data_IF_723419197650
#
_entry.id   IF_723419197650
#
_cell.length_a   1.000
_cell.length_b   1.000
_cell.length_c   1.000
_cell.angle_alpha   90.00
_cell.angle_beta   90.00
_cell.angle_gamma   90.00
#
_symmetry.space_group_name_H-M   'P 1'
#
loop_
_entity.id
_entity.type
_entity.pdbx_description
1 polymer ?
#
# COMPACT_ATOMS: atom_id res chain seq x y z
N UNK A 1 -8.62 -10.46 11.18
CA UNK A 1 -7.16 -10.10 10.55
C UNK A 1 -6.62 -9.02 11.34
N UNK A 2 -5.28 -9.05 10.77
CA UNK A 2 -4.22 -8.07 11.40
C UNK A 2 -4.79 -6.42 10.64
N UNK A 3 -4.44 -5.58 11.10
CA UNK A 3 -4.24 -4.19 10.25
C UNK A 3 -2.80 -3.80 10.19
N UNK A 4 -2.70 -2.60 9.24
CA UNK A 4 -0.98 -2.62 8.46
C UNK A 4 -1.55 -1.45 7.97
N UNK A 5 -0.37 -0.35 8.06
CA UNK A 5 -0.15 0.95 7.63
C UNK A 5 0.89 0.55 6.69
N UNK A 6 0.90 0.91 5.07
CA UNK A 6 2.57 0.40 4.46
C UNK A 6 2.73 2.13 3.89
N UNK A 7 3.60 2.24 4.07
CA UNK A 7 4.17 3.66 3.28
C UNK A 7 5.33 2.90 2.06
N UNK A 8 4.87 3.86 0.84
CA UNK A 8 5.99 3.79 -0.36
C UNK A 8 6.42 5.04 -0.32
N UNK A 9 7.67 4.79 -0.22
CA UNK A 9 8.71 6.15 -0.65
C UNK A 9 9.43 5.85 -2.06
N UNK A 10 9.04 6.97 -2.83
CA UNK A 10 9.41 7.21 -4.24
C UNK A 10 11.18 6.74 -4.02
N UNK A 11 12.02 6.57 -4.91
CA UNK A 11 13.37 6.16 -5.03
C UNK A 11 14.02 6.33 -6.39
N UNK A 12 13.15 7.39 -7.56
CA UNK A 12 13.09 7.62 -8.42
C UNK A 12 12.25 8.99 -8.96
N UNK A 13 13.01 9.49 -9.61
CA UNK A 13 12.37 10.90 -10.93
C UNK A 13 11.00 10.53 -11.14
N UNK A 14 9.83 11.44 -10.59
CA UNK A 14 8.99 11.71 -10.96
C UNK A 14 8.39 11.11 -12.71
N UNK A 15 9.19 11.34 -13.22
CA UNK A 15 9.18 10.85 -14.88
C UNK A 15 8.99 9.51 -14.74
N UNK A 16 9.51 8.75 -13.94
CA UNK A 16 9.75 7.28 -13.86
C UNK A 16 8.82 7.05 -13.11
N UNK A 17 8.50 7.27 -11.97
CA UNK A 17 7.35 7.20 -11.50
C UNK A 17 6.05 7.07 -12.15
N UNK A 18 5.61 8.12 -12.73
CA UNK A 18 4.46 8.57 -13.23
C UNK A 18 4.54 7.32 -15.00
N UNK A 19 5.19 6.58 -15.36
CA UNK A 19 5.84 5.50 -16.50
C UNK A 19 4.67 4.15 -15.94
N UNK A 20 5.07 4.16 -14.44
CA UNK A 20 4.16 2.79 -13.61
C UNK A 20 3.13 2.96 -12.86
N UNK A 21 2.65 4.09 -12.90
CA UNK A 21 1.28 4.25 -12.05
C UNK A 21 0.51 3.97 -11.79
N UNK A 22 0.23 4.09 -13.74
CA UNK A 22 -1.03 3.45 -13.82
C UNK A 22 -1.26 1.57 -13.72
N UNK A 23 -0.12 0.96 -14.10
CA UNK A 23 -0.40 -0.56 -13.99
C UNK A 23 -0.04 -0.62 -12.20
N UNK A 24 0.50 0.08 -11.33
CA UNK A 24 0.68 0.29 -9.94
C UNK A 24 -0.52 -0.13 -9.49
N UNK A 25 -1.57 1.19 -10.02
CA UNK A 25 -2.81 1.10 -9.07
C UNK A 25 -3.70 0.29 -9.74
N UNK A 26 -3.39 -0.54 -11.04
CA UNK A 26 -4.12 -1.86 -11.35
C UNK A 26 -3.94 -2.92 -10.22
N UNK A 27 -2.67 -3.05 -10.00
CA UNK A 27 -2.07 -4.23 -8.94
C UNK A 27 -2.84 -3.94 -7.60
N UNK A 28 -2.84 -2.49 -7.02
CA UNK A 28 -3.97 -2.32 -6.06
C UNK A 28 -4.97 -2.77 -5.89
N UNK A 29 -5.70 -2.44 -7.12
CA UNK A 29 -6.87 -2.97 -7.38
C UNK A 29 -7.49 -4.54 -7.16
N UNK A 30 -6.56 -4.93 -7.39
CA UNK A 30 -6.61 -6.24 -6.91
C UNK A 30 -6.55 -6.72 -5.24
N UNK A 31 -5.85 -6.41 -4.42
CA UNK A 31 -6.59 -5.81 -3.30
C UNK A 31 -7.50 -5.37 -2.76
N UNK A 32 -7.69 -4.71 -3.34
CA UNK A 32 -9.20 -4.01 -3.37
C UNK A 32 -10.45 -4.65 -3.26
N UNK A 33 -10.12 -5.94 -3.86
CA UNK A 33 -11.49 -6.97 -5.14
C UNK A 33 -11.45 -7.59 -3.92
N UNK A 34 -9.74 -8.18 -3.70
CA UNK A 34 -9.61 -9.24 -2.15
C UNK A 34 -10.35 -9.05 -0.72
N UNK A 35 -10.83 -7.45 -0.58
CA UNK A 35 -11.32 -6.79 0.22
C UNK A 35 -10.02 -6.83 1.38
N UNK A 36 -8.82 -6.79 1.03
CA UNK A 36 -7.61 -6.33 1.79
C UNK A 36 -7.19 -4.88 2.02
N UNK A 37 -7.22 -3.90 1.22
CA UNK A 37 -7.08 -2.71 0.91
C UNK A 37 -8.42 -2.13 1.62
N UNK A 38 -7.91 -1.16 2.40
CA UNK A 38 -9.26 -0.11 2.69
C UNK A 38 -8.99 1.06 1.99
N UNK A 39 -7.87 1.82 1.94
CA UNK A 39 -7.82 2.81 1.10
C UNK A 39 -6.06 3.21 0.73
N UNK A 40 -5.86 3.72 0.08
CA UNK A 40 -4.29 4.20 -0.75
C UNK A 40 -4.35 5.66 -0.89
N UNK A 41 -3.68 6.33 -1.39
CA UNK A 41 -3.52 7.42 -1.94
C UNK A 41 -1.79 7.66 -1.65
N UNK A 42 -1.57 8.97 -2.50
CA UNK A 42 -0.42 9.56 -2.24
C UNK A 42 -0.19 10.40 -1.10
N UNK A 43 1.34 10.84 -0.72
CA UNK A 43 1.18 11.43 0.28
C UNK A 43 1.39 12.92 -0.04
N UNK A 44 1.18 13.74 0.64
CA UNK A 44 0.97 15.33 0.39
C UNK A 44 1.99 15.87 0.88
N UNK A 45 2.99 16.26 1.04
CA UNK A 45 3.70 16.56 -0.53
C UNK A 45 3.90 14.78 -1.37
N UNK A 46 4.22 15.07 -2.66
CA UNK A 46 4.04 13.48 -3.42
C UNK A 46 5.51 12.75 -3.15
N UNK A 47 5.93 12.40 -2.02
CA UNK A 47 7.05 11.72 -2.07
C UNK A 47 6.81 10.16 -1.83
N UNK A 48 5.30 9.60 -1.93
CA UNK A 48 5.27 8.53 -2.36
C UNK A 48 3.76 7.73 -2.14
N UNK A 49 3.43 6.93 -1.05
CA UNK A 49 1.66 6.84 -0.94
C UNK A 49 1.43 6.28 0.18
N UNK A 50 0.70 5.79 0.98
CA UNK A 50 0.30 5.52 2.08
C UNK A 50 -0.72 4.68 1.50
N UNK A 51 -1.24 3.10 2.06
CA UNK A 51 -2.02 2.18 1.92
C UNK A 51 -2.34 1.74 3.25
N UNK A 52 -3.31 1.68 3.19
CA UNK A 52 -4.15 1.10 4.58
C UNK A 52 -5.05 -0.05 4.25
N UNK A 53 -4.46 -1.29 5.08
CA UNK A 53 -4.89 -2.55 4.49
C UNK A 53 -4.62 -3.58 5.75
N UNK A 54 -5.47 -4.89 5.26
CA UNK A 54 -5.60 -5.86 6.33
C UNK A 54 -5.12 -7.13 5.95
N UNK A 55 -4.38 -7.84 6.79
CA UNK A 55 -4.05 -9.38 6.55
C UNK A 55 -3.76 -10.53 7.52
N UNK A 56 -3.77 -11.49 7.20
CA UNK A 56 -3.31 -12.41 8.52
C UNK A 56 -1.86 -12.19 9.09
N UNK A 57 -1.01 -12.01 8.31
CA UNK A 57 0.57 -11.68 8.83
C UNK A 57 1.51 -10.59 8.01
N UNK A 58 2.01 -10.37 8.70
CA UNK A 58 3.19 -9.21 8.14
C UNK A 58 4.04 -9.94 6.86
N UNK A 59 3.92 -11.45 6.81
CA UNK A 59 4.79 -11.46 5.20
C UNK A 59 3.65 -11.67 4.53
N UNK A 60 2.05 -12.21 4.65
CA UNK A 60 1.48 -11.43 3.52
C UNK A 60 1.89 -10.40 2.87
N UNK A 61 1.74 -9.38 3.36
CA UNK A 61 2.07 -7.67 3.34
C UNK A 61 2.86 -7.31 2.14
N UNK A 62 4.07 -8.16 3.10
CA UNK A 62 5.65 -8.26 2.86
C UNK A 62 5.15 -8.95 0.92
N UNK A 63 4.67 -10.04 0.65
CA UNK A 63 4.18 -10.61 -0.27
C UNK A 63 3.71 -10.40 -1.64
N UNK A 64 2.47 -8.91 -1.00
CA UNK A 64 1.91 -8.72 -1.82
C UNK A 64 2.65 -7.33 -2.84
N UNK A 65 3.61 -6.88 -1.42
CA UNK A 65 4.11 -5.91 -2.57
C UNK A 65 5.12 -6.08 -2.78
N UNK A 66 5.64 -7.14 -2.71
CA UNK A 66 6.97 -7.78 -3.89
C UNK A 66 6.65 -7.56 -4.97
N UNK A 67 5.07 -7.72 -5.45
CA UNK A 67 4.79 -7.96 -6.84
C UNK A 67 4.37 -6.49 -7.31
N UNK A 68 4.31 -5.64 -6.76
CA UNK A 68 3.90 -3.93 -6.92
C UNK A 68 4.60 -3.81 -8.37
N UNK A 69 4.21 -3.05 -9.55
CA UNK A 69 4.69 -2.79 -10.41
C UNK A 69 6.34 -1.92 -9.86
N UNK A 70 5.66 -0.83 -9.08
CA UNK A 70 6.64 -0.10 -8.77
C UNK A 70 8.12 -0.66 -8.00
N UNK A 71 7.61 -1.71 -7.28
CA UNK A 71 8.87 -2.75 -7.11
C UNK A 71 9.35 -3.37 -7.84
N UNK A 72 8.70 -4.05 -8.97
CA UNK A 72 9.68 -4.91 -9.53
C UNK A 72 10.48 -4.22 -10.78
N UNK A 73 10.12 -2.36 -10.88
CA UNK A 73 10.89 -1.82 -11.68
C UNK A 73 11.96 -1.09 -10.81
N UNK A 74 11.94 -1.70 -9.51
CA UNK A 74 12.89 -0.81 -8.75
C UNK A 74 13.03 1.15 -8.10
N UNK A 75 11.53 1.03 -7.90
CA UNK A 75 11.78 2.60 -8.20
C UNK A 75 11.20 3.29 -6.57
N UNK A 76 10.74 2.36 -5.66
CA UNK A 76 10.14 2.37 -4.06
C UNK A 76 11.17 1.34 -3.46
N UNK A 77 10.98 2.16 -1.80
CA UNK A 77 11.17 1.20 -0.92
C UNK A 77 9.75 1.28 -0.56
N UNK A 78 9.75 0.27 0.42
CA UNK A 78 8.44 0.73 1.26
C UNK A 78 8.86 -0.09 2.87
N UNK A 79 7.71 0.88 3.62
CA UNK A 79 8.00 0.69 5.70
C UNK A 79 6.70 -0.06 5.75
N UNK A 80 6.92 -1.13 6.83
CA UNK A 80 5.72 -1.72 6.97
C UNK A 80 4.87 -1.52 8.56
N UNK A 81 4.20 -1.31 8.78
CA UNK A 81 3.67 -1.07 10.20
C UNK A 81 2.44 -1.81 10.12
N UNK A 82 2.66 -2.47 11.26
CA UNK A 82 1.48 -3.14 12.00
C UNK A 82 0.90 -2.66 13.01
N UNK A 83 -0.61 -2.46 13.36
CA UNK A 83 -1.15 -2.07 14.56
C UNK A 83 -2.25 -2.37 15.09
N UNK A 84 -2.37 -2.75 16.15
CA UNK A 84 -4.01 -2.91 16.45
C UNK A 84 -4.79 -1.99 16.90
N UNK A 85 -5.98 -1.52 16.56
CA UNK A 85 -6.78 -0.38 16.23
C UNK A 85 -7.94 -0.79 17.43
N UNK A 86 -7.50 -0.17 18.50
CA UNK A 86 -8.82 -0.22 19.30
C UNK A 86 -9.40 0.36 20.19
N UNK A 87 -9.13 1.50 18.78
CA UNK A 87 -10.36 2.64 19.00
C UNK A 87 -10.53 2.72 17.63
N UNK A 88 -12.04 3.04 17.04
CA UNK A 88 -12.45 3.68 15.68
C UNK A 88 -13.76 4.19 15.74
N UNK A 89 -14.21 4.94 14.69
CA UNK A 89 -15.36 5.05 14.72
C UNK A 89 -16.46 3.86 14.69
N UNK A 90 -17.55 4.27 14.86
CA UNK A 90 -18.82 2.78 14.69
C UNK A 90 -19.26 2.23 13.35
N UNK A 91 -19.16 3.20 12.19
CA UNK A 91 -19.14 3.14 11.04
C UNK A 91 -17.79 2.17 10.64
N UNK A 92 -16.74 2.08 11.09
CA UNK A 92 -15.74 1.15 10.38
C UNK A 92 -15.68 -0.09 11.80
N UNK A 93 -15.95 -0.67 11.71
CA UNK A 93 -16.48 -1.75 12.88
C UNK A 93 -16.85 -2.76 11.76
N UNK A 94 -16.25 -4.04 11.86
CA UNK A 94 -16.58 -4.99 11.25
C UNK A 94 -16.84 -6.03 11.89
#
# INVERSE_FOLDING_TARGET
MKQFIIEIIYQAEPEEIAKVRDEHRKYLQTGYEKGLILMSGPQVPQIGGLVVMKGNSMEEIHDFFANDPYNLAGLTKYLYFEFEPVMHQEFMKN
#
